data_IF_550005779416
#
_entry.id   IF_550005779416
#
_cell.length_a   1.000
_cell.length_b   1.000
_cell.length_c   1.000
_cell.angle_alpha   90.00
_cell.angle_beta   90.00
_cell.angle_gamma   90.00
#
_symmetry.space_group_name_H-M   'P 1'
#
loop_
_entity.id
_entity.type
_entity.pdbx_description
1 polymer ?
#
# COMPACT_ATOMS: atom_id res chain seq x y z
N UNK A 1 -11.15 -39.88 51.60
CA UNK A 1 -11.88 -41.48 50.70
C UNK A 1 -13.38 -40.88 50.52
N UNK A 2 -13.36 -40.31 49.73
CA UNK A 2 -15.06 -40.04 48.90
C UNK A 2 -15.75 -40.89 48.28
N UNK A 3 -16.96 -40.97 48.73
CA UNK A 3 -17.78 -41.28 47.77
C UNK A 3 -19.74 -40.70 47.62
N UNK A 4 -19.99 -40.57 46.28
CA UNK A 4 -21.15 -40.73 45.92
C UNK A 4 -22.01 -39.45 45.88
N UNK A 5 -21.88 -38.78 44.79
CA UNK A 5 -23.37 -37.92 44.26
C UNK A 5 -23.78 -38.77 43.26
N UNK A 6 -24.92 -39.56 43.71
CA UNK A 6 -25.54 -40.12 42.88
C UNK A 6 -26.80 -39.17 41.89
N UNK A 7 -26.71 -39.57 40.44
CA UNK A 7 -27.50 -38.82 39.56
C UNK A 7 -28.28 -39.72 39.48
N UNK A 8 -30.23 -39.70 39.44
CA UNK A 8 -31.17 -40.86 38.71
C UNK A 8 -31.29 -40.00 37.44
N UNK A 9 -31.85 -40.66 36.80
CA UNK A 9 -31.60 -41.13 35.45
C UNK A 9 -32.60 -40.26 34.49
N UNK A 10 -32.39 -40.34 32.99
CA UNK A 10 -32.65 -39.91 31.74
C UNK A 10 -34.41 -39.97 31.30
N UNK A 11 -34.68 -38.50 30.91
CA UNK A 11 -36.13 -38.79 30.04
C UNK A 11 -36.02 -38.15 28.14
N UNK A 12 -36.86 -39.24 28.21
CA UNK A 12 -36.68 -38.83 26.30
C UNK A 12 -38.31 -38.42 25.88
N UNK A 13 -37.87 -37.35 25.04
CA UNK A 13 -39.17 -36.88 24.64
C UNK A 13 -38.46 -35.92 22.95
N UNK A 14 -39.49 -37.23 22.13
CA UNK A 14 -39.12 -36.76 20.60
C UNK A 14 -41.37 -36.71 20.13
N UNK A 15 -41.84 -35.75 19.37
CA UNK A 15 -42.06 -34.36 18.46
C UNK A 15 -43.26 -34.27 18.84
N UNK A 16 -43.78 -32.68 18.01
CA UNK A 16 -44.33 -33.37 16.81
C UNK A 16 -43.80 -32.30 16.00
N UNK A 17 -43.90 -33.27 14.72
CA UNK A 17 -43.83 -32.63 12.98
C UNK A 17 -44.69 -31.42 12.62
N UNK A 18 -44.18 -30.06 12.18
CA UNK A 18 -45.31 -29.17 11.79
C UNK A 18 -44.66 -29.65 10.27
N UNK A 19 -45.71 -30.05 9.35
CA UNK A 19 -45.98 -29.85 8.08
C UNK A 19 -46.40 -28.65 7.45
N UNK A 20 -46.15 -27.85 7.44
CA UNK A 20 -46.88 -26.47 6.38
C UNK A 20 -46.01 -25.98 5.38
N UNK A 21 -47.02 -26.58 4.03
CA UNK A 21 -47.36 -25.78 3.30
C UNK A 21 -46.14 -24.78 2.21
N UNK A 22 -45.88 -25.28 0.79
CA UNK A 22 -45.87 -24.87 -0.04
C UNK A 22 -46.03 -23.15 -0.20
N UNK A 23 -44.72 -22.18 -0.55
CA UNK A 23 -45.02 -21.48 -1.18
C UNK A 23 -43.55 -20.84 -2.10
N UNK A 24 -43.21 -21.63 -3.74
CA UNK A 24 -42.33 -21.53 -4.26
C UNK A 24 -42.10 -19.32 -4.08
N UNK A 25 -40.58 -19.54 -3.90
CA UNK A 25 -40.09 -18.00 -4.04
C UNK A 25 -39.47 -17.88 -5.92
N UNK A 26 -40.68 -17.46 -6.65
CA UNK A 26 -40.32 -17.01 -7.75
C UNK A 26 -39.02 -16.35 -7.72
N UNK A 27 -38.20 -17.19 -8.38
CA UNK A 27 -37.09 -16.46 -9.19
C UNK A 27 -37.24 -15.34 -9.38
N UNK A 28 -37.16 -14.39 -8.99
CA UNK A 28 -37.16 -12.60 -9.18
C UNK A 28 -35.63 -12.30 -9.96
N UNK A 29 -35.57 -12.74 -11.10
CA UNK A 29 -34.42 -12.50 -11.94
C UNK A 29 -34.85 -10.61 -11.93
N UNK A 30 -34.61 -9.91 -10.82
CA UNK A 30 -34.03 -8.69 -10.51
C UNK A 30 -32.62 -8.61 -10.93
N UNK A 31 -32.60 -8.67 -12.43
CA UNK A 31 -31.17 -8.04 -12.79
C UNK A 31 -30.38 -6.70 -12.08
N UNK A 32 -29.66 -7.42 -10.49
CA UNK A 32 -28.48 -6.64 -10.18
C UNK A 32 -27.75 -6.32 -11.38
N UNK A 33 -27.93 -5.49 -12.05
CA UNK A 33 -27.36 -4.30 -12.33
C UNK A 33 -26.71 -3.31 -11.04
N UNK A 34 -26.28 -3.87 -10.53
CA UNK A 34 -25.18 -3.52 -9.49
C UNK A 34 -24.28 -2.54 -10.04
N UNK A 35 -24.58 -1.22 -10.36
CA UNK A 35 -24.13 -0.49 -10.12
C UNK A 35 -22.61 -0.15 -9.38
N UNK A 36 -21.99 -0.62 -9.73
CA UNK A 36 -20.73 -0.67 -9.10
C UNK A 36 -20.04 0.91 -9.08
N UNK A 37 -21.05 1.58 -8.18
CA UNK A 37 -20.53 3.26 -7.89
C UNK A 37 -19.70 2.91 -7.12
N UNK A 38 -18.25 2.69 -7.76
CA UNK A 38 -16.65 2.71 -7.60
C UNK A 38 -17.18 4.19 -6.37
N UNK A 39 -17.33 3.73 -4.84
CA UNK A 39 -17.12 5.45 -4.16
C UNK A 39 -15.72 5.38 -4.31
N UNK A 40 -15.73 6.86 -5.11
CA UNK A 40 -14.25 7.48 -4.65
C UNK A 40 -13.96 7.60 -3.24
N UNK A 41 -13.12 6.43 -3.13
CA UNK A 41 -12.50 6.18 -1.58
C UNK A 41 -11.56 7.60 -1.40
N UNK A 42 -11.59 8.44 -0.79
CA UNK A 42 -10.60 10.01 -0.31
C UNK A 42 -9.67 8.68 -0.25
N UNK A 43 -8.17 8.81 -0.75
CA UNK A 43 -6.95 8.24 -0.28
C UNK A 43 -6.52 9.25 0.77
N UNK A 44 -6.02 7.75 1.83
CA UNK A 44 -5.11 8.56 3.04
C UNK A 44 -3.77 8.77 2.92
N UNK A 45 -3.27 9.61 4.18
CA UNK A 45 -1.89 10.50 4.25
C UNK A 45 -0.69 9.06 3.54
N UNK A 46 -1.02 8.81 3.99
CA UNK A 46 -0.41 7.04 4.34
C UNK A 46 -0.50 6.10 2.78
N UNK A 47 -1.77 6.24 2.22
CA UNK A 47 -1.72 5.82 1.10
C UNK A 47 -1.39 6.34 -0.18
N UNK A 48 -1.31 8.04 0.21
CA UNK A 48 -0.60 8.61 -0.79
C UNK A 48 1.04 8.84 -0.99
N UNK A 49 1.36 8.55 0.50
CA UNK A 49 3.61 8.23 0.43
C UNK A 49 3.39 6.70 -0.01
N UNK A 50 2.88 5.59 -0.06
CA UNK A 50 3.09 4.40 -0.59
C UNK A 50 2.81 4.39 -2.01
N UNK A 51 1.70 4.91 -2.58
CA UNK A 51 1.78 5.42 -4.46
C UNK A 51 2.90 6.18 -4.89
N UNK A 52 3.14 7.09 -3.64
CA UNK A 52 4.84 7.78 -4.28
C UNK A 52 5.86 7.07 -5.01
N UNK A 53 6.00 6.42 -3.52
CA UNK A 53 7.27 5.40 -3.38
C UNK A 53 7.15 4.13 -4.73
N UNK A 54 5.65 3.87 -4.88
CA UNK A 54 5.35 2.69 -5.83
C UNK A 54 5.64 3.26 -7.11
N UNK A 55 5.53 4.69 -7.43
CA UNK A 55 5.55 5.53 -8.91
C UNK A 55 6.90 5.60 -8.63
N UNK A 56 7.76 5.95 -8.24
CA UNK A 56 9.10 6.00 -7.75
C UNK A 56 9.54 4.45 -8.71
N UNK A 57 9.56 3.66 -7.51
CA UNK A 57 10.54 2.51 -8.03
C UNK A 57 10.06 1.72 -9.82
N UNK A 58 8.54 2.16 -9.58
CA UNK A 58 7.92 1.95 -11.54
C UNK A 58 8.68 2.54 -12.52
N UNK A 59 9.18 3.63 -12.28
CA UNK A 59 9.59 4.29 -12.80
C UNK A 59 11.01 4.17 -13.20
N UNK A 60 11.76 3.71 -12.34
CA UNK A 60 13.24 3.15 -12.11
C UNK A 60 13.40 2.22 -12.70
N UNK A 61 12.44 1.19 -12.64
CA UNK A 61 11.79 -0.44 -13.17
C UNK A 61 12.40 -0.16 -14.90
N UNK A 62 10.57 0.71 -15.08
CA UNK A 62 11.07 0.64 -16.49
C UNK A 62 12.04 1.33 -17.11
N UNK A 63 12.55 2.64 -16.90
CA UNK A 63 13.52 3.30 -17.25
C UNK A 63 15.32 2.04 -17.23
N UNK A 64 15.39 1.23 -16.81
CA UNK A 64 16.28 0.37 -17.10
C UNK A 64 17.26 0.98 -16.02
N UNK A 65 17.09 1.71 -14.81
CA UNK A 65 17.51 2.28 -14.14
C UNK A 65 17.97 1.44 -12.90
N UNK A 66 18.88 0.03 -13.21
CA UNK A 66 19.20 -0.68 -11.95
C UNK A 66 19.82 -0.22 -10.75
N UNK A 67 20.64 -0.16 -11.25
CA UNK A 67 21.33 0.90 -9.95
C UNK A 67 20.76 1.53 -9.13
N UNK A 68 20.31 2.55 -9.28
CA UNK A 68 19.66 3.76 -8.57
C UNK A 68 18.48 2.75 -7.98
N UNK A 69 17.32 1.75 -8.66
CA UNK A 69 16.51 1.02 -8.30
C UNK A 69 17.09 0.26 -6.74
N UNK A 70 18.06 0.10 -7.07
CA UNK A 70 19.16 -0.85 -6.07
C UNK A 70 19.25 0.05 -4.71
N UNK A 71 19.87 0.85 -5.18
CA UNK A 71 20.11 2.10 -3.86
C UNK A 71 18.22 2.79 -3.50
N UNK A 72 17.72 3.14 -4.60
CA UNK A 72 16.43 3.19 -3.67
C UNK A 72 15.93 2.10 -2.90
N UNK A 73 15.77 1.02 -2.95
CA UNK A 73 15.35 0.05 -1.97
C UNK A 73 15.92 -0.12 -0.70
N UNK A 74 17.21 -0.29 -1.16
CA UNK A 74 18.39 0.06 -0.30
C UNK A 74 17.90 1.05 1.12
N UNK A 75 18.24 2.20 0.86
CA UNK A 75 17.42 3.61 1.28
C UNK A 75 16.07 3.25 2.23
N UNK A 76 15.08 2.64 1.82
CA UNK A 76 13.78 2.01 2.47
C UNK A 76 13.62 1.28 3.35
N UNK A 77 14.72 0.31 3.15
CA UNK A 77 14.92 -0.90 3.66
C UNK A 77 15.42 -0.35 5.39
N UNK A 78 16.57 0.56 4.63
CA UNK A 78 17.82 0.87 6.09
C UNK A 78 16.49 1.71 6.81
N UNK A 79 15.85 3.04 6.61
CA UNK A 79 14.86 3.47 6.99
C UNK A 79 13.79 2.80 7.56
N UNK A 80 12.90 1.88 7.02
CA UNK A 80 12.63 0.68 8.04
C UNK A 80 12.96 -0.09 8.97
N UNK A 81 14.09 -0.31 8.81
CA UNK A 81 14.65 -1.00 9.82
C UNK A 81 15.37 -0.05 11.37
N UNK A 82 16.12 0.87 10.65
CA UNK A 82 16.08 1.97 12.06
C UNK A 82 14.73 2.38 12.37
N UNK A 83 13.76 2.18 12.16
CA UNK A 83 12.32 2.71 12.51
C UNK A 83 11.60 1.39 13.32
N UNK A 84 12.12 0.03 12.96
CA UNK A 84 11.68 -0.80 13.86
C UNK A 84 12.41 -0.92 14.99
N UNK A 85 13.50 -0.54 14.79
CA UNK A 85 14.74 -0.72 16.16
C UNK A 85 14.51 0.48 17.33
N UNK A 86 13.72 1.46 16.94
CA UNK A 86 13.18 2.73 18.11
C UNK A 86 14.36 3.78 18.02
N UNK A 87 14.47 4.08 16.70
CA UNK A 87 15.96 5.10 16.89
C UNK A 87 15.15 5.91 17.40
N UNK A 88 16.12 6.76 18.32
CA UNK A 88 15.74 7.54 19.58
C UNK A 88 15.12 9.19 19.05
N UNK A 89 15.69 9.41 18.15
CA UNK A 89 15.22 11.08 17.46
C UNK A 89 14.15 10.29 16.71
N UNK A 90 12.82 11.27 17.34
CA UNK A 90 11.52 11.27 16.91
C UNK A 90 11.10 12.31 15.52
N UNK A 91 11.59 11.31 14.20
CA UNK A 91 11.08 11.97 13.10
C UNK A 91 10.04 10.82 12.20
N UNK A 92 9.40 11.25 11.93
CA UNK A 92 8.55 10.18 11.01
C UNK A 92 9.08 9.72 10.11
N UNK A 93 8.67 8.52 9.86
CA UNK A 93 9.37 7.16 9.00
C UNK A 93 9.14 8.21 7.40
N UNK A 94 7.81 8.33 7.28
CA UNK A 94 7.72 9.32 5.97
C UNK A 94 8.91 10.29 5.80
N UNK A 95 8.88 11.22 6.92
CA UNK A 95 9.87 12.33 6.71
C UNK A 95 10.84 11.79 6.02
N UNK A 96 11.99 11.10 7.08
CA UNK A 96 13.11 9.99 6.83
C UNK A 96 13.44 9.63 5.32
N UNK A 97 12.24 8.51 5.01
CA UNK A 97 12.55 8.37 3.69
C UNK A 97 12.13 9.53 2.70
N UNK A 98 11.51 10.47 2.93
CA UNK A 98 11.38 11.33 1.65
C UNK A 98 12.91 12.38 1.69
N UNK A 99 13.46 12.80 2.52
CA UNK A 99 14.69 13.22 2.59
C UNK A 99 15.19 12.41 1.81
N UNK A 100 15.61 10.99 2.33
CA UNK A 100 16.79 10.42 1.84
C UNK A 100 16.73 10.23 0.29
N UNK A 101 15.26 10.32 0.37
CA UNK A 101 15.02 9.76 -1.24
C UNK A 101 15.02 10.85 -2.46
N UNK A 102 14.80 12.23 -1.42
CA UNK A 102 14.92 13.48 -2.38
C UNK A 102 16.68 13.65 -2.54
N UNK A 103 17.60 13.70 -1.55
CA UNK A 103 18.63 13.41 -1.60
C UNK A 103 19.82 12.24 -3.10
N UNK A 104 18.75 11.37 -2.58
CA UNK A 104 19.52 10.27 -3.47
C UNK A 104 18.97 10.94 -5.50
N UNK A 105 17.44 10.95 -5.22
CA UNK A 105 16.80 10.69 -6.62
C UNK A 105 17.34 12.27 -7.21
N UNK A 106 17.31 13.36 -6.07
CA UNK A 106 17.46 14.42 -6.80
C UNK A 106 15.99 15.37 -6.64
N UNK A 107 16.26 16.81 -5.66
CA UNK A 107 14.68 17.69 -5.50
C UNK A 107 13.68 17.65 -6.90
N UNK A 108 14.36 17.76 -7.89
CA UNK A 108 13.46 18.33 -9.24
C UNK A 108 13.08 16.40 -9.53
N UNK A 109 13.27 15.52 -9.68
CA UNK A 109 12.92 13.91 -10.20
C UNK A 109 11.75 13.75 -8.51
N UNK A 110 11.84 13.76 -7.79
CA UNK A 110 11.30 14.00 -6.73
C UNK A 110 10.22 14.75 -6.61
N UNK A 111 10.46 15.87 -6.38
CA UNK A 111 9.34 17.06 -6.84
C UNK A 111 8.22 16.60 -8.29
N UNK A 112 8.74 16.31 -9.34
CA UNK A 112 8.13 16.18 -9.98
C UNK A 112 7.19 14.62 -10.10
N UNK A 113 7.71 13.59 -9.44
CA UNK A 113 7.09 12.14 -8.90
C UNK A 113 5.74 12.95 -7.71
N UNK A 114 6.16 13.51 -6.79
CA UNK A 114 4.86 14.34 -6.03
C UNK A 114 3.29 14.77 -6.76
N UNK A 115 4.53 15.73 -7.90
CA UNK A 115 3.51 16.44 -8.97
C UNK A 115 2.78 15.08 -9.40
N UNK A 116 3.32 14.42 -10.14
CA UNK A 116 2.71 13.29 -10.76
C UNK A 116 1.32 12.57 -9.68
N UNK A 117 1.65 12.36 -8.89
CA UNK A 117 0.88 11.71 -7.29
C UNK A 117 -0.47 13.00 -7.37
N UNK A 118 -0.30 13.75 -7.12
CA UNK A 118 -1.19 15.03 -7.57
C UNK A 118 -2.04 15.21 -8.48
N UNK A 119 -1.53 14.07 -9.58
CA UNK A 119 -2.15 15.05 -11.23
C UNK A 119 -2.48 16.13 -11.33
N UNK A 120 -1.19 16.70 -11.01
CA UNK A 120 -0.43 17.97 -11.58
C UNK A 120 0.66 17.77 -12.26
N UNK A 121 1.14 16.90 -13.09
CA UNK A 121 2.21 16.40 -13.69
C UNK A 121 0.91 16.62 -15.58
N UNK A 122 2.44 17.55 -16.15
CA UNK A 122 2.40 17.68 -17.87
C UNK A 122 2.49 15.85 -17.96
N UNK A 123 2.07 15.59 -19.17
CA UNK A 123 2.11 14.33 -20.07
C UNK A 123 3.33 14.22 -20.98
N UNK A 124 4.52 14.55 -20.16
CA UNK A 124 5.90 14.21 -20.89
C UNK A 124 6.05 13.06 -21.67
N UNK A 125 5.76 12.42 -22.70
CA UNK A 125 5.74 11.44 -23.44
C UNK A 125 7.24 11.14 -23.64
N UNK A 126 7.62 9.90 -22.40
CA UNK A 126 9.05 9.56 -21.79
C UNK A 126 10.62 10.59 -22.27
N UNK A 127 10.69 11.98 -21.68
CA UNK A 127 11.72 12.99 -22.12
C UNK A 127 12.55 13.53 -20.75
N UNK A 128 12.33 12.47 -19.68
CA UNK A 128 13.86 13.12 -19.07
C UNK A 128 14.63 11.89 -18.44
N UNK A 129 15.63 12.44 -18.97
CA UNK A 129 17.03 11.93 -18.55
C UNK A 129 17.40 12.86 -16.62
N UNK A 130 16.74 12.71 -15.93
CA UNK A 130 16.99 13.66 -14.71
C UNK A 130 18.02 12.63 -14.28
N UNK A 131 18.51 11.42 -14.96
CA UNK A 131 19.94 10.36 -14.13
C UNK A 131 20.78 11.08 -15.25
N UNK A 132 21.67 11.81 -14.79
CA UNK A 132 22.86 12.17 -15.36
C UNK A 132 23.48 13.50 -15.94
N UNK A 133 23.40 14.66 -14.50
CA UNK A 133 24.19 15.92 -14.22
C UNK A 133 24.99 15.70 -12.85
N UNK A 134 25.60 15.25 -12.12
CA UNK A 134 26.35 15.32 -11.01
C UNK A 134 27.60 14.52 -11.46
N UNK A 135 28.32 14.33 -12.28
CA UNK A 135 29.40 13.62 -12.72
C UNK A 135 30.33 13.96 -13.86
N UNK A 136 29.88 15.41 -14.34
CA UNK A 136 30.63 16.69 -14.84
C UNK A 136 31.40 17.25 -14.43
N UNK A 137 32.23 16.92 -13.54
CA UNK A 137 33.45 17.61 -12.70
C UNK A 137 34.41 18.59 -13.87
N UNK A 138 34.09 19.80 -14.47
CA UNK A 138 35.19 20.57 -15.56
C UNK A 138 36.34 20.34 -14.60
N UNK A 139 37.66 20.02 -15.05
CA UNK A 139 38.69 20.18 -14.67
C UNK A 139 38.82 21.52 -13.74
N UNK A 140 39.19 21.25 -12.74
CA UNK A 140 39.73 22.65 -11.52
C UNK A 140 40.99 22.09 -11.67
N UNK A 141 41.88 23.09 -12.13
CA UNK A 141 43.39 22.90 -12.25
C UNK A 141 44.20 22.26 -13.02
N UNK A 142 45.00 22.76 -14.63
CA UNK A 142 46.33 22.34 -14.65
C UNK A 142 46.44 24.06 -15.26
#
# INVERSE_FOLDING_TARGET
MDPQLRFPPQSMATPPIVQSTFRDPTLSMRTRIGHHQRRRRMITEREKFLLLIKMILLYLERSCNIDLLYKTKHVIQRCVQNNRQGDGRFVPLKNVIETELEALLGVEFFSHMQRCLEGKCEITPFGYSYINQRNSNPDMFA
#
